data_IF_274706588913
#
_entry.id   IF_274706588913
#
_cell.length_a   1.000
_cell.length_b   1.000
_cell.length_c   1.000
_cell.angle_alpha   90.00
_cell.angle_beta   90.00
_cell.angle_gamma   90.00
#
_symmetry.space_group_name_H-M   'P 1'
#
loop_
_entity.id
_entity.type
_entity.pdbx_description
1 polymer ?
#
# COMPACT_ATOMS: atom_id res chain seq x y z
N UNK A 1 -16.26 16.84 -12.40
CA UNK A 1 -15.51 16.69 -10.90
C UNK A 1 -14.33 17.25 -10.72
N UNK A 2 -14.49 18.10 -9.67
CA UNK A 2 -13.50 18.94 -9.85
C UNK A 2 -11.68 18.45 -9.00
N UNK A 3 -10.66 19.17 -9.62
CA UNK A 3 -9.81 18.50 -8.77
C UNK A 3 -9.45 18.15 -7.63
N UNK A 4 -8.57 17.07 -7.08
CA UNK A 4 -8.68 17.29 -5.38
C UNK A 4 -7.31 17.40 -5.12
N UNK A 5 -6.62 17.33 -4.25
CA UNK A 5 -5.40 17.82 -3.55
C UNK A 5 -5.17 16.80 -2.18
N UNK A 6 -4.93 16.42 -2.04
CA UNK A 6 -4.74 15.49 -0.73
C UNK A 6 -2.80 15.02 -0.35
N UNK A 7 -2.81 15.72 0.71
CA UNK A 7 -1.44 15.27 1.56
C UNK A 7 -1.24 14.16 1.53
N UNK A 8 -0.75 13.43 1.41
CA UNK A 8 -0.19 12.14 1.17
C UNK A 8 0.45 11.34 2.13
N UNK A 9 1.58 11.95 2.89
CA UNK A 9 1.97 12.23 3.82
C UNK A 9 1.75 12.20 5.66
N UNK A 10 0.66 13.26 5.27
CA UNK A 10 -0.17 13.35 6.68
C UNK A 10 -1.39 12.38 6.45
N UNK A 11 -1.72 12.00 5.53
CA UNK A 11 -2.80 10.77 5.63
C UNK A 11 -2.16 9.26 5.80
N UNK A 12 -0.87 9.13 5.48
CA UNK A 12 -0.74 7.96 5.82
C UNK A 12 -0.24 7.99 7.38
N UNK A 13 0.29 9.15 8.11
CA UNK A 13 0.54 9.34 9.45
C UNK A 13 -0.86 9.36 10.07
N UNK A 14 -1.81 9.59 9.68
CA UNK A 14 -3.42 9.91 10.36
C UNK A 14 -3.88 8.33 10.33
N UNK A 15 -3.82 7.31 9.12
CA UNK A 15 -3.99 6.19 9.25
C UNK A 15 -3.00 4.82 9.43
N UNK A 16 -2.18 5.10 10.13
CA UNK A 16 -1.17 4.45 10.97
C UNK A 16 -1.89 2.94 11.56
N UNK A 17 -1.57 1.95 11.22
CA UNK A 17 -1.94 0.24 11.12
C UNK A 17 -2.71 0.28 10.43
N UNK A 18 -3.25 1.25 9.59
CA UNK A 18 -3.95 0.49 8.02
C UNK A 18 -2.78 0.69 6.94
N UNK A 19 -2.95 -0.75 6.12
CA UNK A 19 -1.91 -1.19 5.30
C UNK A 19 -2.40 -0.76 3.98
N UNK A 20 -3.47 -0.21 4.09
CA UNK A 20 -3.85 0.63 2.79
C UNK A 20 -5.06 1.85 3.01
N UNK A 21 -4.61 3.01 2.35
CA UNK A 21 -5.53 3.61 2.24
C UNK A 21 -6.16 4.61 1.03
N UNK A 22 -7.36 3.92 0.46
CA UNK A 22 -7.94 4.36 -0.56
C UNK A 22 -7.87 5.95 -1.00
N UNK A 23 -7.51 6.49 -1.78
CA UNK A 23 -7.47 7.77 -2.50
C UNK A 23 -8.17 8.24 -3.65
N UNK A 24 -7.97 7.53 -4.56
CA UNK A 24 -9.43 7.88 -5.66
C UNK A 24 -9.39 6.17 -6.16
N UNK A 25 -10.60 6.07 -7.01
CA UNK A 25 -10.64 4.40 -7.87
C UNK A 25 -11.87 5.44 -8.84
N UNK A 26 -11.50 4.67 -9.80
CA UNK A 26 -12.68 4.69 -11.55
C UNK A 26 -12.24 3.13 -11.90
N UNK A 27 -13.61 3.06 -12.75
CA UNK A 27 -13.85 1.94 -13.42
C UNK A 27 -11.93 1.75 -14.32
N UNK A 28 -11.06 2.91 -14.34
CA UNK A 28 -9.63 2.55 -15.23
C UNK A 28 -8.69 2.02 -13.80
N UNK A 29 -8.68 3.34 -12.73
CA UNK A 29 -7.45 2.36 -12.41
C UNK A 29 -7.95 3.09 -10.63
N UNK A 30 -7.05 2.90 -9.76
CA UNK A 30 -7.59 2.99 -8.51
C UNK A 30 -5.65 3.41 -7.81
N UNK A 31 -5.90 4.59 -6.71
CA UNK A 31 -4.61 4.88 -5.98
C UNK A 31 -4.84 5.30 -4.24
N UNK A 32 -3.59 4.70 -3.73
CA UNK A 32 -3.66 4.61 -2.51
C UNK A 32 -2.96 4.72 -2.04
N UNK A 33 -2.48 5.08 -0.22
CA UNK A 33 -1.43 5.47 0.59
C UNK A 33 -1.50 3.92 1.46
N UNK A 34 -0.14 3.88 1.45
CA UNK A 34 -0.14 2.13 2.11
C UNK A 34 1.27 2.24 3.09
N UNK A 35 0.92 2.69 4.09
CA UNK A 35 1.84 2.77 5.71
C UNK A 35 1.67 1.63 6.56
N UNK A 36 2.84 1.06 6.82
CA UNK A 36 2.99 -0.08 7.58
C UNK A 36 4.73 0.17 8.71
N UNK A 37 4.30 -0.31 9.71
CA UNK A 37 5.16 -0.31 10.94
C UNK A 37 6.75 -1.68 10.46
N UNK A 38 7.57 -1.09 10.97
CA UNK A 38 8.99 -2.04 10.96
C UNK A 38 8.47 -3.23 11.31
N UNK A 39 8.41 -4.38 10.68
CA UNK A 39 8.60 -5.91 10.97
C UNK A 39 7.44 -6.39 10.77
N UNK A 40 6.24 -5.50 9.72
CA UNK A 40 5.43 -5.68 9.10
C UNK A 40 5.57 -6.59 7.87
N UNK A 41 5.31 -7.89 7.47
CA UNK A 41 5.27 -8.54 6.28
C UNK A 41 3.77 -8.89 6.07
N UNK A 42 3.18 -8.80 4.49
CA UNK A 42 2.42 -8.81 4.01
C UNK A 42 2.33 -10.63 2.81
N UNK A 43 1.76 -11.25 2.96
CA UNK A 43 1.50 -12.38 2.05
C UNK A 43 1.91 -11.90 0.63
N UNK A 44 2.56 -13.65 0.12
CA UNK A 44 2.63 -13.63 -1.20
C UNK A 44 1.56 -13.61 -2.04
N UNK A 45 1.60 -13.04 -2.86
CA UNK A 45 0.03 -13.02 -3.70
C UNK A 45 0.47 -12.25 -4.94
N UNK A 46 -0.52 -12.03 -6.22
CA UNK A 46 -0.63 -11.30 -7.41
C UNK A 46 -1.98 -10.57 -7.57
N UNK A 47 -1.74 -9.55 -8.57
CA UNK A 47 -3.14 -9.33 -8.75
C UNK A 47 -3.22 -9.02 -10.21
N UNK A 48 -4.30 -8.85 -10.68
CA UNK A 48 -5.26 -9.49 -12.21
C UNK A 48 -4.60 -7.60 -13.02
N UNK A 49 -4.12 -7.18 -12.63
CA UNK A 49 -3.60 -5.21 -13.19
C UNK A 49 -2.28 -5.09 -12.75
N UNK A 50 -1.87 -4.17 -14.01
CA UNK A 50 -0.72 -4.12 -13.94
C UNK A 50 -0.52 -2.84 -12.60
N UNK A 51 -0.04 -2.70 -11.86
CA UNK A 51 0.33 -1.69 -10.57
C UNK A 51 2.05 -1.02 -10.59
N UNK A 52 1.74 0.16 -9.89
CA UNK A 52 3.27 0.74 -9.04
C UNK A 52 2.78 0.83 -7.73
N UNK A 53 4.21 0.62 -6.97
CA UNK A 53 4.53 1.41 -6.19
C UNK A 53 5.34 2.53 -6.07
N UNK A 54 5.70 3.73 -5.40
CA UNK A 54 6.36 4.79 -5.32
C UNK A 54 6.63 4.86 -3.55
N UNK A 55 8.03 4.44 -3.37
CA UNK A 55 8.53 4.88 -2.26
C UNK A 55 8.89 6.10 -1.29
N UNK A 56 7.88 7.29 -0.71
CA UNK A 56 8.09 8.35 -0.31
C UNK A 56 9.15 8.33 0.77
N UNK A 57 8.55 6.85 2.25
CA UNK A 57 9.17 7.82 3.43
C UNK A 57 9.75 6.01 3.70
N UNK A 58 10.67 5.48 4.19
CA UNK A 58 10.74 4.10 4.93
C UNK A 58 11.63 4.05 3.70
N UNK A 59 11.77 2.42 4.15
CA UNK A 59 12.69 1.14 3.39
C UNK A 59 11.44 0.30 2.98
N UNK A 60 10.92 -0.67 1.72
CA UNK A 60 10.64 -1.99 2.20
C UNK A 60 11.09 -3.09 1.23
N UNK A 61 11.26 -4.36 1.22
CA UNK A 61 11.46 -5.35 0.45
C UNK A 61 10.90 -6.03 -0.23
N UNK A 62 10.56 -6.42 -1.59
CA UNK A 62 9.98 -6.92 -2.28
C UNK A 62 10.80 -8.45 -2.55
N UNK A 63 9.68 -9.26 -2.36
CA UNK A 63 10.35 -10.53 -2.36
C UNK A 63 9.77 -11.46 -3.43
N UNK A 64 10.24 -12.05 -4.57
CA UNK A 64 9.53 -13.10 -5.37
C UNK A 64 9.75 -14.63 -5.44
N UNK A 65 8.88 -15.18 -6.03
CA UNK A 65 9.03 -16.54 -6.16
C UNK A 65 9.82 -17.41 -6.61
N UNK A 66 10.61 -16.56 -6.91
CA UNK A 66 12.00 -17.61 -7.56
C UNK A 66 13.58 -17.40 -7.00
N UNK A 67 13.11 -16.90 -5.20
CA UNK A 67 14.06 -16.49 -4.28
C UNK A 67 14.74 -15.10 -4.32
N UNK A 68 14.62 -14.45 -5.20
CA UNK A 68 15.22 -13.08 -5.26
C UNK A 68 14.41 -11.75 -4.65
N UNK A 69 14.86 -11.16 -3.98
CA UNK A 69 14.29 -9.91 -3.39
C UNK A 69 15.09 -8.22 -3.86
N UNK A 70 14.08 -7.48 -3.66
CA UNK A 70 15.04 -6.23 -3.98
C UNK A 70 14.05 -4.77 -3.10
N UNK A 71 15.23 -3.59 -2.46
CA UNK A 71 14.84 -2.69 -1.64
C UNK A 71 14.13 -2.08 -2.23
N UNK A 72 13.51 -1.46 -1.82
CA UNK A 72 12.80 -0.21 -2.71
C UNK A 72 12.62 0.65 -1.26
N UNK A 73 13.64 2.40 -1.75
CA UNK A 73 13.70 3.25 -1.09
C UNK A 73 13.32 4.90 -1.60
N UNK A 74 13.08 5.43 -0.98
CA UNK A 74 12.69 7.06 -1.19
C UNK A 74 12.84 7.21 -2.30
N UNK A 75 11.67 7.77 -3.48
CA UNK A 75 12.44 8.23 -4.51
C UNK A 75 12.59 7.36 -5.59
N UNK A 76 12.16 5.56 -5.09
CA UNK A 76 12.48 4.76 -5.99
C UNK A 76 10.79 4.10 -6.81
N UNK A 77 11.07 3.96 -7.98
CA UNK A 77 9.30 3.32 -8.30
C UNK A 77 9.81 2.03 -8.54
N UNK A 78 8.73 1.10 -8.31
CA UNK A 78 8.46 -0.23 -8.72
C UNK A 78 7.55 -0.64 -9.61
N UNK A 79 7.64 -1.11 -10.70
CA UNK A 79 6.47 -1.65 -11.57
C UNK A 79 6.06 -3.60 -11.59
N UNK A 80 4.91 -3.96 -11.04
CA UNK A 80 5.10 -5.14 -11.00
C UNK A 80 3.85 -5.37 -11.95
N UNK A 81 3.71 -6.23 -12.90
CA UNK A 81 2.70 -6.55 -14.32
C UNK A 81 1.72 -7.15 -13.34
N UNK A 82 0.54 -7.44 -14.20
CA UNK A 82 -0.20 -8.27 -13.85
C UNK A 82 -0.03 -9.72 -13.56
N UNK A 83 -0.71 -10.32 -12.71
CA UNK A 83 -0.33 -11.58 -12.69
C UNK A 83 1.24 -12.29 -12.23
N UNK A 84 2.06 -11.33 -11.59
CA UNK A 84 3.64 -11.33 -10.89
C UNK A 84 3.05 -10.96 -9.44
N UNK A 85 3.66 -12.89 -9.41
CA UNK A 85 3.45 -12.73 -7.25
C UNK A 85 4.96 -12.13 -6.61
N UNK A 86 4.37 -11.27 -5.83
CA UNK A 86 5.44 -10.82 -5.02
C UNK A 86 4.56 -10.44 -3.42
N UNK A 87 5.85 -10.51 -2.78
CA UNK A 87 5.54 -10.11 -1.03
C UNK A 87 5.82 -8.95 -0.55
N UNK A 88 5.59 -8.38 0.05
CA UNK A 88 6.18 -6.90 0.69
C UNK A 88 6.06 -6.74 2.04
N UNK A 89 7.50 -6.23 2.53
CA UNK A 89 7.61 -6.22 3.92
C UNK A 89 8.75 -5.23 4.18
N UNK A 90 8.21 -4.48 5.40
CA UNK A 90 9.11 -3.37 5.86
C UNK A 90 9.97 -3.85 6.71
N UNK A 91 11.12 -3.63 5.79
CA UNK A 91 12.42 -4.25 6.47
C UNK A 91 13.17 -3.09 7.01
N UNK A 92 13.08 -1.67 6.67
CA UNK A 92 13.50 -0.60 7.42
C UNK A 92 13.35 -0.74 8.73
N UNK A 93 13.87 0.49 9.88
CA UNK A 93 13.59 0.68 10.97
C UNK A 93 12.85 1.85 11.18
N UNK A 94 11.75 2.46 10.61
CA UNK A 94 10.92 3.59 10.80
C UNK A 94 9.57 2.97 9.92
N UNK A 95 8.54 3.58 10.31
CA UNK A 95 7.53 3.72 9.40
C UNK A 95 7.75 3.69 8.24
N UNK A 96 7.13 2.60 7.14
CA UNK A 96 7.54 3.19 5.48
C UNK A 96 6.23 3.63 4.95
N UNK A 97 6.05 4.48 3.87
CA UNK A 97 5.02 5.07 3.13
C UNK A 97 5.35 5.08 2.13
N UNK A 98 4.34 4.23 0.62
CA UNK A 98 4.29 3.85 -0.47
C UNK A 98 3.21 4.56 -1.20
N UNK A 99 3.43 5.01 -2.28
CA UNK A 99 1.88 5.58 -3.26
C UNK A 99 2.29 4.48 -4.11
N UNK A 100 0.67 3.91 -4.00
CA UNK A 100 0.47 2.77 -4.94
C UNK A 100 -0.59 3.17 -6.27
N UNK A 101 -0.84 2.61 -7.08
CA UNK A 101 -1.46 3.41 -8.08
C UNK A 101 -1.82 1.65 -9.05
N UNK A 102 -2.66 0.95 -9.46
CA UNK A 102 -3.06 0.00 -10.36
C UNK A 102 -4.43 0.14 -11.08
N UNK A 103 -4.00 -0.82 -12.14
CA UNK A 103 -4.92 -0.62 -13.39
C UNK A 103 -6.41 -1.17 -13.26
N UNK A 104 -6.99 -0.65 -12.28
CA UNK A 104 -8.33 -1.58 -12.11
C UNK A 104 -9.21 -0.85 -10.89
N UNK A 105 -10.42 -1.04 -11.01
CA UNK A 105 -11.01 -0.14 -9.64
C UNK A 105 -10.24 -0.80 -8.32
N UNK A 106 -11.10 -0.12 -7.22
CA UNK A 106 -10.57 -0.66 -5.88
C UNK A 106 -11.33 -1.76 -5.64
N UNK A 107 -11.28 -2.51 -4.73
CA UNK A 107 -11.81 -3.27 -3.85
C UNK A 107 -12.02 -4.76 -5.23
N UNK A 108 -10.97 -4.74 -5.94
CA UNK A 108 -10.76 -6.06 -7.17
C UNK A 108 -9.75 -7.18 -6.12
N UNK A 109 -10.62 -8.65 -5.97
CA UNK A 109 -9.48 -9.10 -5.46
C UNK A 109 -8.07 -9.46 -5.67
N UNK A 110 -7.31 -9.75 -4.77
CA UNK A 110 -5.63 -10.32 -5.32
C UNK A 110 -6.01 -12.41 -4.73
N UNK A 111 -5.04 -13.03 -4.99
CA UNK A 111 -4.58 -14.33 -5.04
C UNK A 111 -3.53 -14.69 -5.16
N UNK A 112 -3.45 -15.99 -4.52
CA UNK A 112 -2.08 -16.40 -4.21
C UNK A 112 -1.47 -17.19 -5.42
N UNK A 113 -0.39 -18.25 -5.74
CA UNK A 113 0.11 -18.85 -6.45
C UNK A 113 -0.17 -19.39 -6.83
N UNK A 114 -1.96 -20.48 -6.14
CA UNK A 114 -2.77 -21.52 -6.37
C UNK A 114 -4.08 -21.26 -6.81
N UNK A 115 -4.14 -19.81 -7.15
CA UNK A 115 -5.47 -18.95 -7.87
C UNK A 115 -6.51 -18.82 -6.51
N UNK A 116 -5.68 -18.95 -5.59
CA UNK A 116 -7.22 -18.59 -4.49
C UNK A 116 -7.17 -16.91 -3.44
N UNK A 117 -8.50 -16.81 -3.34
CA UNK A 117 -8.20 -15.49 -2.47
C UNK A 117 -7.10 -14.88 -1.45
N UNK A 118 -6.64 -13.82 -1.89
CA UNK A 118 -5.95 -13.98 -0.37
C UNK A 118 -6.84 -12.01 0.30
N UNK A 119 -7.04 -12.50 1.15
CA UNK A 119 -7.68 -11.87 2.35
C UNK A 119 -6.56 -10.42 3.36
N UNK A 120 -6.97 -9.42 3.29
CA UNK A 120 -6.02 -8.46 4.22
C UNK A 120 -6.45 -8.55 5.84
N UNK A 121 -7.61 -9.29 6.09
CA UNK A 121 -7.73 -9.39 7.17
C UNK A 121 -7.13 -9.06 8.65
N UNK A 122 -5.92 -10.57 8.53
CA UNK A 122 -5.47 -10.64 9.64
C UNK A 122 -3.99 -9.72 9.75
N UNK A 123 -3.67 -9.17 8.33
CA UNK A 123 -2.67 -8.41 8.30
C UNK A 123 -2.86 -6.87 8.90
N UNK A 124 -4.55 -6.60 8.36
CA UNK A 124 -4.45 -4.99 8.89
C UNK A 124 -5.04 -5.34 10.46
N UNK A 125 -5.57 -6.14 11.18
CA UNK A 125 -6.01 -6.26 12.48
C UNK A 125 -4.70 -6.09 13.01
N UNK A 126 -3.22 -6.88 12.88
CA UNK A 126 -2.09 -6.60 13.56
C UNK A 126 -1.43 -5.28 13.67
N UNK A 127 -1.53 -4.39 12.50
CA UNK A 127 -1.42 -2.80 12.50
C UNK A 127 -2.23 -1.73 12.99
N UNK A 128 -3.64 -2.34 13.50
CA UNK A 128 -5.00 -1.70 13.96
C UNK A 128 -4.36 -1.40 15.24
N UNK A 129 -3.94 -2.59 16.28
CA UNK A 129 -3.86 -2.31 17.59
C UNK A 129 -2.61 -1.04 18.06
N UNK A 130 -1.85 -0.95 17.44
CA UNK A 130 -0.68 0.01 17.53
C UNK A 130 -0.86 1.44 17.60
N UNK A 131 -1.48 2.21 16.74
CA UNK A 131 -1.72 3.67 17.13
C UNK A 131 -3.18 3.98 16.32
N UNK A 132 -3.96 4.59 17.42
CA UNK A 132 -5.46 5.36 16.79
C UNK A 132 -4.81 6.94 16.57
N UNK A 133 -4.95 7.12 14.92
CA UNK A 133 -5.44 8.73 15.06
C UNK A 133 -6.19 9.52 15.40
N UNK A 134 -6.17 10.95 16.09
CA UNK A 134 -6.88 11.34 16.11
C UNK A 134 -8.14 12.03 15.01
N UNK A 135 -9.60 11.95 15.17
CA UNK A 135 -10.54 12.00 14.19
C UNK A 135 -10.34 13.38 13.30
N UNK A 136 -9.98 14.45 14.03
CA UNK A 136 -9.73 15.79 13.61
C UNK A 136 -8.82 16.36 12.72
N UNK A 137 -7.20 15.54 13.11
CA UNK A 137 -6.36 15.04 12.16
C UNK A 137 -6.56 14.71 10.47
N UNK A 138 -7.23 13.79 10.82
CA UNK A 138 -8.08 12.83 9.40
C UNK A 138 -8.51 14.24 8.77
N UNK A 139 -9.32 14.68 9.12
CA UNK A 139 -10.11 15.70 8.34
C UNK A 139 -9.13 16.76 7.87
N UNK A 140 -8.22 17.55 8.69
CA UNK A 140 -6.96 18.15 7.55
C UNK A 140 -5.86 17.51 6.68
N UNK A 141 -6.04 16.32 6.59
CA UNK A 141 -5.70 15.50 5.91
C UNK A 141 -5.76 16.02 4.21
N UNK A 142 -7.05 16.46 3.85
CA UNK A 142 -7.58 16.51 2.71
C UNK A 142 -7.56 18.22 2.55
N UNK A 143 -7.00 18.59 1.07
CA UNK A 143 -6.71 20.12 0.68
C UNK A 143 -7.56 20.18 0.31
N UNK A 144 -8.09 21.52 0.36
CA UNK A 144 -9.57 22.00 -0.29
C UNK A 144 -8.89 22.63 -2.00
N UNK A 145 -9.04 22.71 -3.34
CA UNK A 145 -9.16 22.81 -4.17
C UNK A 145 -9.48 24.04 -4.57
#
# INVERSE_FOLDING_TARGET
MAAEFIDILKMAELDIGHSKKVLFTSDRFHTWVHGDYPGTKGPMHKHTADQQFYCVKGECTFHFPDGTSRALQPGMLVTIPAGQLYQLDNTGDEYMILLGARAEPAGNPRFSASDREVGHGDFAKRNLDKIKAPEEKKTKARVES
#
